data_IF_648562600264
#
_entry.id   IF_648562600264
#
_cell.length_a   1.000
_cell.length_b   1.000
_cell.length_c   1.000
_cell.angle_alpha   90.00
_cell.angle_beta   90.00
_cell.angle_gamma   90.00
#
_symmetry.space_group_name_H-M   'P 1'
#
loop_
_entity.id
_entity.type
_entity.pdbx_description
1 polymer ?
#
# COMPACT_ATOMS: atom_id res chain seq x y z
N UNK A 1 -25.68 -13.33 34.92
CA UNK A 1 -25.84 -12.80 33.50
C UNK A 1 -24.28 -12.49 33.21
N UNK A 2 -23.61 -12.82 32.01
CA UNK A 2 -21.95 -12.44 31.17
C UNK A 2 -22.31 -11.38 30.91
N UNK A 3 -21.38 -10.47 31.03
CA UNK A 3 -21.64 -9.14 30.10
C UNK A 3 -21.60 -9.35 28.40
N UNK A 4 -22.32 -9.02 27.68
CA UNK A 4 -22.06 -9.36 26.31
C UNK A 4 -21.10 -8.66 25.47
N UNK A 5 -20.00 -8.65 25.60
CA UNK A 5 -18.89 -7.88 24.88
C UNK A 5 -19.58 -6.81 23.43
N UNK A 6 -19.49 -5.60 23.03
CA UNK A 6 -19.86 -5.04 22.23
C UNK A 6 -19.61 -5.60 20.89
N UNK A 7 -19.66 -5.31 19.87
CA UNK A 7 -18.80 -6.20 18.51
C UNK A 7 -17.59 -5.68 18.55
N UNK A 8 -17.65 -4.83 18.99
CA UNK A 8 -16.12 -3.66 19.15
C UNK A 8 -15.48 -4.52 20.13
N UNK A 9 -15.57 -5.00 21.31
CA UNK A 9 -14.95 -5.73 21.78
C UNK A 9 -14.63 -7.15 21.72
N UNK A 10 -15.48 -7.60 20.91
CA UNK A 10 -15.79 -8.92 20.46
C UNK A 10 -14.80 -9.06 19.16
N UNK A 11 -14.28 -8.34 18.52
CA UNK A 11 -13.61 -8.28 17.08
C UNK A 11 -12.38 -8.32 18.15
N UNK A 12 -12.15 -6.87 18.97
CA UNK A 12 -10.48 -6.87 19.63
C UNK A 12 -10.13 -8.18 20.51
N UNK A 13 -11.17 -8.99 20.83
CA UNK A 13 -10.74 -10.10 21.42
C UNK A 13 -10.45 -11.18 20.80
N UNK A 14 -10.37 -11.29 19.33
CA UNK A 14 -10.06 -12.19 18.47
C UNK A 14 -8.50 -12.91 18.98
N UNK A 15 -8.20 -14.00 19.36
CA UNK A 15 -6.66 -13.95 19.72
C UNK A 15 -6.45 -14.19 17.82
N UNK A 16 -6.15 -13.00 17.33
CA UNK A 16 -5.11 -12.84 16.27
C UNK A 16 -3.48 -12.90 16.55
N UNK A 17 -3.14 -14.11 15.46
CA UNK A 17 -1.71 -14.56 15.92
C UNK A 17 -1.17 -13.24 15.46
N UNK A 18 0.41 -13.25 15.67
CA UNK A 18 1.30 -11.70 15.45
C UNK A 18 1.32 -11.98 14.13
N UNK A 19 1.46 -12.91 13.42
CA UNK A 19 1.76 -13.11 11.88
C UNK A 19 -0.02 -12.55 11.26
N UNK A 20 -1.16 -13.06 12.00
CA UNK A 20 -2.77 -12.67 11.32
C UNK A 20 -2.53 -11.35 11.26
N UNK A 21 -1.73 -10.45 12.73
CA UNK A 21 -1.77 -9.29 12.51
C UNK A 21 -1.00 -8.18 11.79
N UNK A 22 0.22 -9.04 11.50
CA UNK A 22 1.09 -8.36 10.02
C UNK A 22 0.26 -8.90 8.75
N UNK A 23 -0.09 -9.49 8.09
CA UNK A 23 -1.18 -10.16 7.65
C UNK A 23 -1.95 -8.75 7.07
N UNK A 24 -2.91 -8.71 8.31
CA UNK A 24 -4.11 -7.73 7.88
C UNK A 24 -3.16 -6.14 8.07
N UNK A 25 -1.90 -5.53 8.48
CA UNK A 25 -1.53 -4.68 8.70
C UNK A 25 -1.02 -4.36 7.15
N UNK A 26 -0.53 -5.23 5.86
CA UNK A 26 -0.05 -5.55 4.97
C UNK A 26 -1.15 -5.45 4.15
N UNK A 27 -1.97 -5.82 3.98
CA UNK A 27 -3.20 -6.05 3.51
C UNK A 27 -4.04 -4.64 3.23
N UNK A 28 -3.76 -4.24 4.45
CA UNK A 28 -4.71 -3.00 4.33
C UNK A 28 -3.55 -1.58 3.70
N UNK A 29 -2.36 -1.41 3.41
CA UNK A 29 -1.99 -0.62 2.86
C UNK A 29 -2.00 -0.91 1.14
N UNK A 30 -1.79 -2.48 1.21
CA UNK A 30 -2.20 -3.09 -0.45
C UNK A 30 -3.38 -2.88 -0.82
N UNK A 31 -4.66 -2.68 -0.07
CA UNK A 31 -6.15 -2.28 -0.87
C UNK A 31 -5.93 -0.69 -0.86
N UNK A 32 -5.44 0.30 0.25
CA UNK A 32 -5.31 1.54 -0.23
C UNK A 32 -3.89 1.92 -1.47
N UNK A 33 -3.18 1.36 -1.63
CA UNK A 33 -2.84 1.54 -2.96
C UNK A 33 -3.09 1.03 -3.85
N UNK A 34 -4.33 0.36 -4.08
CA UNK A 34 -5.26 -0.44 -5.07
C UNK A 34 -6.68 1.02 -5.42
N UNK A 35 -6.80 0.86 -4.02
CA UNK A 35 -7.56 2.26 -4.38
C UNK A 35 -7.14 3.59 -4.82
N UNK A 36 -6.07 4.34 -4.71
CA UNK A 36 -5.90 4.96 -5.07
C UNK A 36 -4.89 4.93 -6.48
N UNK A 37 -4.69 4.03 -7.03
CA UNK A 37 -4.63 3.98 -8.12
C UNK A 37 -5.66 3.63 -9.61
N UNK A 38 -6.62 3.45 -8.73
CA UNK A 38 -7.87 3.11 -9.85
C UNK A 38 -8.50 4.70 -9.20
N UNK A 39 -8.33 5.74 -8.80
CA UNK A 39 -8.58 6.90 -8.63
C UNK A 39 -7.52 7.64 -9.69
N UNK A 40 -6.12 7.75 -10.03
CA UNK A 40 -5.32 7.98 -10.39
C UNK A 40 -6.21 7.63 -12.41
N UNK A 41 -6.14 6.36 -12.58
CA UNK A 41 -6.22 5.61 -13.55
C UNK A 41 -7.37 6.35 -14.52
N UNK A 42 -8.84 6.59 -13.50
CA UNK A 42 -9.98 6.71 -14.06
C UNK A 42 -10.13 8.61 -14.03
N UNK A 43 -8.79 9.25 -12.95
CA UNK A 43 -8.96 10.59 -13.94
C UNK A 43 -8.20 11.01 -14.99
N UNK A 44 -6.84 10.31 -14.89
CA UNK A 44 -5.67 10.80 -15.94
C UNK A 44 -5.29 9.75 -16.56
N UNK A 45 -5.27 8.16 -16.37
CA UNK A 45 -5.05 7.03 -17.10
C UNK A 45 -5.95 7.12 -18.60
N UNK A 46 -5.81 5.86 -19.12
CA UNK A 46 -6.02 5.65 -20.29
C UNK A 46 -7.05 4.38 -20.09
N UNK A 47 -8.60 4.65 -21.11
CA UNK A 47 -9.38 3.93 -20.39
C UNK A 47 -9.18 2.49 -20.50
N UNK A 48 -8.44 1.95 -21.30
CA UNK A 48 -8.72 0.59 -21.01
C UNK A 48 -7.39 0.17 -20.38
N UNK A 49 -6.35 0.97 -19.69
CA UNK A 49 -5.65 0.94 -18.44
C UNK A 49 -6.27 0.20 -17.06
N UNK A 50 -7.31 1.58 -17.19
CA UNK A 50 -8.50 1.44 -16.48
C UNK A 50 -9.38 0.27 -15.94
N UNK A 51 -9.43 -0.15 -17.23
CA UNK A 51 -10.52 -1.24 -16.98
C UNK A 51 -10.02 -2.44 -16.73
N UNK A 52 -8.62 -2.65 -16.86
CA UNK A 52 -7.88 -4.11 -16.69
C UNK A 52 -7.43 -3.73 -15.29
N UNK A 53 -7.21 -2.59 -14.50
CA UNK A 53 -6.77 -2.81 -13.45
C UNK A 53 -8.19 -2.68 -12.51
N UNK A 54 -9.13 -2.05 -12.83
CA UNK A 54 -10.50 -2.54 -12.14
C UNK A 54 -11.03 -3.95 -12.30
N UNK A 55 -10.64 -4.44 -12.82
CA UNK A 55 -11.23 -6.08 -13.34
C UNK A 55 -10.43 -6.77 -12.27
N UNK A 56 -8.79 -6.32 -12.12
CA UNK A 56 -7.75 -7.53 -11.79
C UNK A 56 -8.02 -7.30 -9.85
N UNK A 57 -9.00 -5.73 -9.69
CA UNK A 57 -8.82 -5.11 -8.19
C UNK A 57 -10.46 -5.44 -7.36
N UNK A 58 -11.28 -5.51 -8.82
CA UNK A 58 -13.10 -5.47 -8.22
C UNK A 58 -13.84 -6.50 -7.19
N UNK A 59 -13.07 -7.51 -6.96
CA UNK A 59 -13.38 -8.52 -5.74
C UNK A 59 -13.34 -7.98 -4.60
N UNK A 60 -11.98 -7.30 -4.44
CA UNK A 60 -12.22 -6.27 -2.75
C UNK A 60 -12.43 -4.98 -2.97
N UNK A 61 -12.31 -4.25 -3.52
CA UNK A 61 -12.62 -2.64 -4.42
C UNK A 61 -13.99 -2.55 -3.88
N UNK A 62 -14.73 -3.40 -4.93
CA UNK A 62 -16.11 -3.30 -5.42
C UNK A 62 -16.54 -3.84 -3.66
N UNK A 63 -16.13 -4.50 -2.81
CA UNK A 63 -16.98 -4.72 -1.76
C UNK A 63 -16.49 -3.83 -0.35
N UNK A 64 -15.20 -3.07 -1.24
CA UNK A 64 -15.00 -1.68 0.34
C UNK A 64 -15.84 -0.46 -0.34
N UNK A 65 -15.96 -0.30 -1.74
CA UNK A 65 -16.78 0.69 -1.85
C UNK A 65 -18.12 0.66 -1.90
N UNK A 66 -18.72 -0.56 -2.20
CA UNK A 66 -20.12 -0.80 -2.43
C UNK A 66 -20.53 -1.57 -1.25
N UNK A 67 -20.20 -1.46 0.07
CA UNK A 67 -20.91 -2.17 1.03
C UNK A 67 -21.91 -1.24 2.24
N UNK A 68 -23.00 -1.89 1.85
CA UNK A 68 -23.92 -0.76 2.41
C UNK A 68 -23.49 -0.37 3.90
N UNK A 69 -22.97 -1.29 4.60
CA UNK A 69 -22.57 -0.65 6.41
C UNK A 69 -21.59 0.18 6.67
N UNK A 70 -21.26 0.26 5.25
CA UNK A 70 -19.69 0.81 5.56
C UNK A 70 -19.48 2.54 4.82
N UNK A 71 -20.73 3.04 4.11
CA UNK A 71 -21.44 3.79 3.22
C UNK A 71 -20.72 5.45 4.09
N UNK A 72 -21.08 5.43 5.40
CA UNK A 72 -20.73 6.80 6.16
C UNK A 72 -19.38 6.78 6.60
N UNK A 73 -18.50 5.85 6.45
CA UNK A 73 -17.39 5.49 6.88
C UNK A 73 -15.80 6.47 5.77
N UNK A 74 -14.71 7.17 6.52
CA UNK A 74 -13.74 7.43 6.11
C UNK A 74 -13.16 6.15 5.23
N UNK A 75 -12.61 6.62 4.17
CA UNK A 75 -12.13 5.40 3.09
C UNK A 75 -10.99 4.56 3.97
N UNK A 76 -10.27 4.98 4.73
CA UNK A 76 -9.57 4.60 5.57
C UNK A 76 -10.22 3.33 6.71
N UNK A 77 -11.41 3.73 7.21
CA UNK A 77 -11.82 3.20 8.20
C UNK A 77 -12.66 1.95 6.95
N UNK A 78 -13.25 2.59 6.45
CA UNK A 78 -13.56 1.23 5.18
C UNK A 78 -12.77 0.02 4.88
N UNK A 79 -11.61 0.44 4.61
CA UNK A 79 -10.56 -0.78 4.66
C UNK A 79 -10.20 -1.43 5.66
N UNK A 80 -10.24 -0.77 6.72
CA UNK A 80 -10.12 -1.69 8.04
C UNK A 80 -10.92 -1.74 8.24
N UNK A 81 -12.31 -2.00 8.32
CA UNK A 81 -13.23 -2.82 8.78
C UNK A 81 -13.59 -4.09 7.73
N UNK A 82 -13.53 -3.52 6.45
CA UNK A 82 -13.09 -5.32 5.20
C UNK A 82 -12.43 -5.72 5.68
N UNK A 83 -10.73 -5.44 6.01
CA UNK A 83 -9.80 -6.24 6.32
C UNK A 83 -10.27 -7.11 8.04
N UNK A 84 -10.46 -6.27 8.83
CA UNK A 84 -11.10 -7.16 9.83
C UNK A 84 -12.24 -8.09 9.51
N UNK A 85 -13.26 -8.13 8.44
CA UNK A 85 -14.00 -9.45 8.39
C UNK A 85 -13.15 -10.19 7.93
N UNK A 86 -11.97 -10.25 7.22
CA UNK A 86 -11.36 -11.53 6.42
C UNK A 86 -10.76 -12.48 7.16
N UNK A 87 -10.51 -13.64 6.69
CA UNK A 87 -10.06 -14.96 7.14
C UNK A 87 -8.55 -14.85 6.62
N UNK A 88 -7.89 -15.09 7.76
CA UNK A 88 -6.37 -15.30 6.97
C UNK A 88 -6.25 -16.30 5.46
N UNK A 89 -6.79 -16.88 5.40
CA UNK A 89 -6.87 -17.93 4.09
C UNK A 89 -7.48 -17.09 2.70
N UNK A 90 -8.14 -15.23 3.23
CA UNK A 90 -8.25 -14.51 2.30
C UNK A 90 -7.33 -13.47 2.31
N UNK A 91 -6.85 -13.53 3.53
CA UNK A 91 -5.50 -12.49 3.90
C UNK A 91 -4.51 -12.95 2.34
N UNK A 92 -3.74 -14.19 3.07
CA UNK A 92 -2.67 -14.83 1.95
C UNK A 92 -2.82 -14.14 0.77
N UNK A 93 -4.26 -14.68 0.23
CA UNK A 93 -4.19 -14.32 -1.67
C UNK A 93 -3.62 -13.06 -1.83
N UNK A 94 -4.32 -12.14 -0.95
CA UNK A 94 -4.42 -10.46 -1.16
C UNK A 94 -2.67 -9.99 -1.30
N UNK A 95 -1.95 -10.72 -0.21
CA UNK A 95 -0.60 -10.43 -0.37
C UNK A 95 -0.08 -11.18 -0.90
N UNK A 96 -0.38 -12.71 -1.44
CA UNK A 96 0.22 -12.98 -2.39
C UNK A 96 0.08 -12.44 -4.07
N UNK A 97 -0.94 -11.98 -3.80
CA UNK A 97 -1.38 -10.72 -5.23
C UNK A 97 -0.16 -9.86 -6.06
N UNK A 98 0.24 -9.17 -5.00
CA UNK A 98 0.78 -7.86 -5.51
C UNK A 98 1.61 -8.31 -6.69
N UNK A 99 0.93 -7.62 -7.88
CA UNK A 99 1.40 -7.80 -9.42
C UNK A 99 1.97 -7.30 -9.74
N UNK A 100 3.13 -8.07 -10.24
CA UNK A 100 4.23 -7.30 -11.09
C UNK A 100 3.78 -7.01 -12.46
N UNK A 101 2.97 -6.22 -11.90
CA UNK A 101 2.02 -5.88 -13.87
C UNK A 101 2.49 -3.91 -13.85
N UNK A 102 2.94 -3.83 -15.18
CA UNK A 102 3.50 -2.25 -15.65
C UNK A 102 2.63 -1.07 -15.09
N UNK A 103 1.36 -1.88 -15.05
CA UNK A 103 0.14 -0.62 -14.61
C UNK A 103 0.06 -0.19 -13.25
N UNK A 104 0.61 -1.08 -12.24
CA UNK A 104 0.68 -0.26 -10.62
C UNK A 104 2.53 0.40 -10.68
N UNK A 105 3.01 0.60 -11.93
CA UNK A 105 4.41 1.01 -12.21
C UNK A 105 4.07 2.49 -12.57
N UNK A 106 3.48 2.16 -14.05
CA UNK A 106 2.60 3.17 -14.84
C UNK A 106 1.65 3.91 -14.01
N UNK A 107 0.71 3.69 -13.27
CA UNK A 107 -0.36 4.66 -12.26
C UNK A 107 0.69 5.08 -11.54
N UNK A 108 1.75 4.87 -10.85
CA UNK A 108 2.65 5.76 -9.82
C UNK A 108 3.65 6.56 -10.62
N UNK A 109 3.84 6.14 -11.34
CA UNK A 109 4.26 7.45 -12.78
C UNK A 109 3.48 8.08 -13.30
N UNK A 110 2.34 8.03 -13.33
CA UNK A 110 1.32 9.11 -14.38
C UNK A 110 0.79 9.75 -13.44
N UNK A 111 0.61 9.33 -11.64
CA UNK A 111 0.52 10.55 -10.74
C UNK A 111 1.93 11.19 -10.73
N UNK A 112 2.92 10.95 -10.43
CA UNK A 112 3.89 11.70 -11.04
C UNK A 112 3.94 12.73 -12.06
N UNK A 113 3.54 12.25 -12.95
CA UNK A 113 3.60 13.17 -14.70
C UNK A 113 2.98 13.98 -14.14
N UNK A 114 1.69 13.68 -13.64
CA UNK A 114 0.48 14.71 -13.41
C UNK A 114 0.42 15.89 -12.49
N UNK A 115 1.69 15.25 -11.29
CA UNK A 115 1.82 16.28 -10.81
C UNK A 115 2.83 17.32 -11.44
N UNK A 116 3.85 16.47 -12.29
CA UNK A 116 4.46 17.69 -12.78
C UNK A 116 3.90 18.92 -13.87
N UNK A 117 3.25 18.00 -14.17
CA UNK A 117 2.00 19.30 -15.28
C UNK A 117 1.50 19.92 -14.95
N UNK A 118 0.77 19.88 -13.40
CA UNK A 118 0.05 20.70 -12.84
C UNK A 118 1.12 21.89 -12.25
N UNK A 119 2.26 21.76 -11.64
CA UNK A 119 3.24 22.52 -10.91
C UNK A 119 4.15 22.83 -12.21
N UNK A 120 4.09 23.04 -13.62
CA UNK A 120 4.77 23.78 -14.72
C UNK A 120 3.80 24.89 -15.51
N UNK A 121 2.66 24.01 -15.21
CA UNK A 121 1.57 25.12 -15.49
C UNK A 121 1.63 26.56 -14.54
N UNK A 122 1.47 25.61 -13.38
CA UNK A 122 1.91 27.30 -12.25
C UNK A 122 2.56 27.78 -12.18
N UNK A 123 3.95 27.46 -12.72
CA UNK A 123 5.50 28.37 -12.81
C UNK A 123 5.06 28.86 -13.89
N UNK A 124 4.48 28.58 -15.08
CA UNK A 124 3.90 29.53 -15.92
C UNK A 124 3.12 30.88 -15.32
N UNK A 125 1.97 30.00 -15.02
CA UNK A 125 1.26 31.11 -14.36
C UNK A 125 1.48 32.69 -13.28
N UNK A 126 2.18 31.64 -12.47
CA UNK A 126 2.76 32.65 -11.55
C UNK A 126 4.15 33.40 -12.27
N UNK A 127 4.42 33.13 -13.37
CA UNK A 127 5.38 33.57 -14.04
C UNK A 127 4.71 34.83 -14.92
N UNK A 128 3.39 34.73 -15.30
CA UNK A 128 2.53 35.47 -16.09
C UNK A 128 1.75 36.48 -15.73
N UNK A 129 0.84 36.06 -14.52
CA UNK A 129 -0.16 36.73 -13.52
C UNK A 129 -0.11 36.62 -11.60
N UNK A 130 -0.07 37.88 -10.76
CA UNK A 130 -0.41 37.86 -9.69
C UNK A 130 -1.27 37.03 -9.12
N UNK A 131 -2.09 36.41 -9.77
CA UNK A 131 -3.28 35.46 -9.28
C UNK A 131 -3.46 34.03 -8.77
N UNK A 132 -4.13 34.44 -7.36
CA UNK A 132 -3.68 32.92 -6.70
C UNK A 132 -4.45 31.71 -7.15
N UNK A 133 -3.65 30.76 -7.13
CA UNK A 133 -4.29 29.24 -8.00
C UNK A 133 -4.48 28.08 -6.84
N UNK A 134 -4.61 28.57 -5.39
CA UNK A 134 -4.67 27.65 -4.60
C UNK A 134 -5.67 26.39 -4.52
N UNK A 135 -6.51 26.21 -5.55
CA UNK A 135 -7.17 25.00 -5.26
C UNK A 135 -6.94 23.59 -6.08
N UNK A 136 -6.40 23.69 -7.20
CA UNK A 136 -5.94 22.14 -7.98
C UNK A 136 -4.86 21.81 -7.11
N UNK A 137 -3.62 22.34 -6.93
CA UNK A 137 -2.36 22.00 -6.31
C UNK A 137 -2.42 21.63 -5.34
N UNK A 138 -2.97 21.60 -3.99
CA UNK A 138 -3.07 21.14 -3.15
C UNK A 138 -3.85 19.57 -3.02
N UNK A 139 -4.51 19.07 -3.78
CA UNK A 139 -5.57 17.93 -4.19
C UNK A 139 -4.06 17.41 -4.56
N UNK A 140 -3.53 17.13 -5.63
CA UNK A 140 -2.33 16.29 -6.19
C UNK A 140 -0.95 16.35 -5.36
N UNK A 141 -0.92 17.27 -4.65
CA UNK A 141 0.08 16.66 -3.88
C UNK A 141 0.09 16.19 -2.79
N UNK A 142 -0.97 16.38 -1.85
CA UNK A 142 -2.15 15.52 -0.84
C UNK A 142 -2.19 14.25 -1.65
N UNK A 143 -2.27 14.10 -2.62
CA UNK A 143 -2.09 12.52 -3.06
C UNK A 143 -1.09 11.72 -3.28
N UNK A 144 0.05 12.69 -3.71
CA UNK A 144 1.24 12.10 -4.10
C UNK A 144 1.86 11.45 -2.66
N UNK A 145 1.78 12.21 -1.74
CA UNK A 145 2.66 12.07 -0.71
C UNK A 145 1.63 11.02 0.14
N UNK A 146 0.52 10.91 0.11
CA UNK A 146 -0.30 9.71 0.53
C UNK A 146 0.38 8.58 -0.22
N UNK A 147 1.00 8.36 -1.66
CA UNK A 147 1.38 7.10 -1.87
C UNK A 147 2.78 6.91 -1.96
N UNK A 148 3.55 8.12 -1.52
CA UNK A 148 4.67 8.10 -0.88
C UNK A 148 4.10 7.05 0.75
N UNK A 149 3.88 7.99 1.56
CA UNK A 149 3.40 6.94 2.77
C UNK A 149 2.88 5.84 2.65
N UNK A 150 2.26 5.84 1.97
CA UNK A 150 1.73 4.53 2.16
C UNK A 150 2.88 3.33 1.46
N UNK A 151 3.80 3.82 0.37
CA UNK A 151 4.67 2.58 0.09
C UNK A 151 5.32 2.17 1.12
N UNK A 152 5.86 3.45 1.57
CA UNK A 152 6.82 3.49 3.14
C UNK A 152 6.06 2.65 4.34
N UNK A 153 5.02 2.94 4.46
CA UNK A 153 4.31 2.15 5.34
C UNK A 153 4.62 0.46 4.85
N UNK A 154 4.25 0.41 3.91
CA UNK A 154 3.91 -0.83 3.21
C UNK A 154 5.56 -1.72 3.87
N UNK A 155 6.49 -0.48 3.30
CA UNK A 155 7.90 -1.28 3.11
C UNK A 155 8.31 -1.69 4.87
N UNK A 156 7.69 -0.72 5.64
CA UNK A 156 8.55 -1.15 7.25
C UNK A 156 7.79 -2.80 7.18
N UNK A 157 6.81 -2.63 7.07
CA UNK A 157 5.53 -4.17 7.70
C UNK A 157 6.49 -4.70 6.95
N UNK A 158 6.28 -5.29 5.71
CA UNK A 158 7.59 -6.45 4.90
C UNK A 158 8.61 -6.32 5.48
N UNK A 159 9.05 -5.22 5.89
CA UNK A 159 10.72 -5.33 6.66
C UNK A 159 10.54 -5.82 8.20
N UNK A 160 9.45 -6.00 9.02
CA UNK A 160 9.12 -6.29 10.16
C UNK A 160 8.52 -7.77 9.97
N UNK A 161 7.81 -7.79 9.09
CA UNK A 161 7.51 -9.48 8.87
C UNK A 161 8.63 -10.02 8.12
N UNK A 162 9.67 -9.37 8.00
CA UNK A 162 10.42 -10.53 7.00
C UNK A 162 11.66 -10.49 8.44
N UNK A 163 11.67 -9.78 9.30
CA UNK A 163 12.71 -10.15 10.15
C UNK A 163 11.92 -11.14 11.65
N UNK A 164 10.53 -11.17 11.69
CA UNK A 164 9.60 -12.02 12.35
C UNK A 164 9.70 -13.20 11.72
N UNK A 165 10.23 -14.21 10.46
CA UNK A 165 9.97 -14.46 9.68
C UNK A 165 8.58 -15.59 9.31
N UNK A 166 7.42 -14.23 8.91
CA UNK A 166 6.65 -14.42 8.63
C UNK A 166 6.68 -14.29 7.11
N UNK A 167 5.32 -15.33 6.78
CA UNK A 167 4.95 -14.75 5.74
C UNK A 167 6.05 -14.93 3.90
N UNK A 168 6.90 -15.69 4.32
CA UNK A 168 8.29 -16.05 3.54
C UNK A 168 7.95 -16.25 2.05
N UNK A 169 6.71 -17.09 1.44
CA UNK A 169 6.85 -16.94 -0.28
C UNK A 169 6.14 -15.99 -0.68
N UNK A 170 5.10 -15.17 0.63
CA UNK A 170 4.42 -14.09 -0.47
C UNK A 170 5.27 -12.72 -0.10
N UNK A 171 6.59 -12.34 1.00
CA UNK A 171 7.48 -11.66 1.27
C UNK A 171 8.20 -11.27 0.08
N UNK A 172 8.96 -12.43 -0.47
CA UNK A 172 9.47 -12.36 -1.70
C UNK A 172 9.38 -11.47 -2.73
N UNK A 173 7.85 -11.52 -3.16
CA UNK A 173 7.12 -10.65 -4.43
C UNK A 173 6.97 -9.20 -3.80
N UNK A 174 6.51 -9.34 -2.64
CA UNK A 174 6.50 -7.78 -2.14
C UNK A 174 7.32 -6.91 -2.03
N UNK A 175 8.74 -7.97 -1.84
CA UNK A 175 10.02 -7.22 -1.92
C UNK A 175 10.69 -6.51 -3.20
N UNK A 176 9.92 -7.21 -4.03
CA UNK A 176 10.67 -6.91 -5.76
C UNK A 176 9.52 -5.96 -5.84
N UNK A 177 8.29 -5.85 -5.72
CA UNK A 177 7.11 -4.98 -5.91
C UNK A 177 7.84 -3.49 -5.66
N UNK A 178 8.15 -3.31 -4.31
CA UNK A 178 8.28 -2.10 -3.39
C UNK A 178 9.66 -1.78 -3.89
N UNK A 179 10.55 -2.41 -4.72
CA UNK A 179 11.40 -2.09 -5.43
C UNK A 179 11.60 -1.52 -6.34
N UNK A 180 10.39 -1.96 -7.11
CA UNK A 180 10.13 -1.61 -8.39
C UNK A 180 9.84 -0.26 -8.39
N UNK A 181 9.03 0.01 -6.87
CA UNK A 181 8.10 0.93 -6.83
C UNK A 181 9.24 2.09 -6.38
N UNK A 182 10.25 2.15 -5.73
CA UNK A 182 11.00 2.68 -5.04
C UNK A 182 12.04 3.38 -6.34
N UNK A 183 12.61 2.80 -6.71
CA UNK A 183 13.24 3.30 -8.16
C UNK A 183 11.94 4.48 -9.00
N UNK A 184 11.06 4.85 -8.94
CA UNK A 184 9.99 5.30 -9.42
C UNK A 184 9.75 6.71 -8.58
N UNK A 185 9.64 5.96 -6.98
CA UNK A 185 9.76 7.22 -6.31
C UNK A 185 10.73 8.23 -5.81
N UNK A 186 11.71 7.54 -6.19
CA UNK A 186 13.00 8.13 -5.95
C UNK A 186 13.22 9.17 -6.90
N UNK A 187 13.24 8.98 -8.33
CA UNK A 187 13.04 9.78 -9.68
C UNK A 187 11.67 10.92 -9.63
N UNK A 188 10.73 10.61 -8.73
CA UNK A 188 9.80 12.12 -8.65
C UNK A 188 10.63 12.73 -7.27
N UNK A 189 10.84 11.77 -6.21
CA UNK A 189 10.72 12.75 -5.05
C UNK A 189 12.46 13.68 -5.55
N UNK A 190 12.89 13.19 -6.60
CA UNK A 190 14.72 14.16 -6.36
C UNK A 190 14.42 14.91 -7.31
N UNK A 191 13.14 15.28 -8.46
CA UNK A 191 12.50 16.07 -9.39
C UNK A 191 11.91 17.27 -9.05
N UNK A 192 11.14 16.64 -7.62
CA UNK A 192 10.30 17.58 -6.99
C UNK A 192 10.91 18.06 -5.60
N UNK A 193 12.52 18.33 -5.43
CA UNK A 193 12.87 18.47 -4.07
C UNK A 193 12.47 17.66 -2.79
N UNK A 194 12.21 16.39 -2.79
CA UNK A 194 11.07 16.33 -1.56
C UNK A 194 12.49 14.80 -1.15
N UNK A 195 12.45 15.19 0.40
CA UNK A 195 13.50 14.00 0.80
C UNK A 195 12.69 12.97 0.63
N UNK A 196 13.69 11.57 0.36
CA UNK A 196 13.28 10.43 0.21
C UNK A 196 14.64 9.47 0.93
N UNK A 197 13.57 8.53 1.19
CA UNK A 197 14.73 7.30 2.19
C UNK A 197 14.46 6.27 1.00
N UNK A 198 15.70 5.69 0.52
CA UNK A 198 15.76 4.55 -0.68
C UNK A 198 15.28 3.26 0.54
N UNK A 199 14.17 2.34 0.13
CA UNK A 199 13.83 1.56 0.21
C UNK A 199 14.95 0.11 -0.12
N UNK A 200 15.77 -0.30 0.98
CA UNK A 200 16.45 -1.06 1.05
C UNK A 200 16.27 -2.56 1.86
N UNK A 201 15.79 -3.26 1.18
CA UNK A 201 15.52 -4.97 1.83
C UNK A 201 17.03 -5.12 1.69
N UNK A 202 17.33 -5.39 3.69
CA UNK A 202 19.02 -6.33 3.54
C UNK A 202 19.16 -7.73 3.39
N UNK A 203 20.05 -7.95 2.01
CA UNK A 203 20.29 -9.61 1.51
C UNK A 203 20.11 -10.57 2.15
N UNK A 204 20.52 -9.91 3.72
CA UNK A 204 21.27 -11.25 4.95
C UNK A 204 20.23 -11.02 6.10
N UNK A 205 19.05 -10.55 6.58
CA UNK A 205 18.09 -10.73 7.36
C UNK A 205 17.53 -12.16 6.71
N UNK A 206 17.15 -12.95 5.85
CA UNK A 206 16.72 -14.48 5.75
C UNK A 206 17.64 -15.53 5.66
N UNK A 207 18.74 -15.14 6.76
CA UNK A 207 19.55 -16.25 6.60
C UNK A 207 20.07 -16.80 8.19
N UNK A 208 19.49 -15.93 9.29
CA UNK A 208 19.97 -16.44 10.58
C UNK A 208 19.05 -17.07 11.53
N UNK A 209 18.88 -17.83 10.50
CA UNK A 209 18.38 -19.60 11.23
C UNK A 209 18.77 -20.65 10.88
N UNK A 210 19.90 -21.01 10.21
CA UNK A 210 20.43 -22.19 9.78
C UNK A 210 21.21 -22.79 10.99
N UNK A 211 20.34 -23.54 12.05
CA UNK A 211 20.30 -24.54 12.55
C UNK A 211 21.72 -24.24 13.26
N UNK A 212 22.27 -24.12 14.53
CA UNK A 212 22.98 -24.75 15.15
C UNK A 212 22.99 -26.09 15.56
N UNK A 213 24.30 -27.03 15.23
CA UNK A 213 24.44 -28.07 15.03
C UNK A 213 24.30 -28.46 16.52
N UNK A 214 23.56 -29.10 17.31
CA UNK A 214 23.75 -29.91 18.74
C UNK A 214 24.65 -30.59 18.55
N UNK A 215 26.02 -30.19 19.16
CA UNK A 215 27.57 -31.12 19.56
C UNK A 215 26.67 -31.98 20.09
N UNK A 216 26.89 -33.39 19.91
CA UNK A 216 26.79 -34.52 20.74
C UNK A 216 27.27 -34.76 22.09
N UNK A 217 27.12 -34.68 23.27
CA UNK A 217 28.05 -34.28 24.07
C UNK A 217 29.17 -35.40 24.19
N UNK A 218 29.95 -35.44 24.81
CA UNK A 218 31.48 -36.73 25.01
C UNK A 218 31.08 -37.45 25.95
N UNK A 219 31.65 -39.09 24.98
CA UNK A 219 31.63 -40.51 25.29
C UNK A 219 32.44 -40.48 26.43
#
# INVERSE_FOLDING_TARGET
MEPRLSLRERIESLPTGSEDKALRDIVIDLLKLDLTTLRTLRLRGKQDDYQDFRRLTEDHIGKIEHDPRLENFSEDIRVRQYVRMLSSKTLRPIVSRPIETQFYREAIYLRIMAYRGAKEEEDFRLAAYEESTQGYEQFDITELHHVVDLSQSLYDKVKDAAHRGYLEPELDRLKVLLQSIDDHIKDACEEMVIPNQPMVFSKDADRRYIFSPISPPPA
#
